data_IF_068165534259
#
_entry.id   IF_068165534259
#
_cell.length_a   1.000
_cell.length_b   1.000
_cell.length_c   1.000
_cell.angle_alpha   90.00
_cell.angle_beta   90.00
_cell.angle_gamma   90.00
#
_symmetry.space_group_name_H-M   'P 1'
#
loop_
_entity.id
_entity.type
_entity.pdbx_description
1 polymer ?
#
# COMPACT_ATOMS: atom_id res chain seq x y z
N UNK A 1 -11.15 -68.72 -18.13
CA UNK A 1 -12.20 -68.35 -18.04
C UNK A 1 -11.14 -66.54 -16.86
N UNK A 2 -11.93 -66.01 -18.42
CA UNK A 2 -11.76 -64.52 -18.22
C UNK A 2 -11.27 -63.19 -17.11
N UNK A 3 -10.59 -62.27 -16.91
CA UNK A 3 -10.48 -61.75 -15.92
C UNK A 3 -11.60 -60.45 -16.14
N UNK A 4 -12.67 -60.64 -16.41
CA UNK A 4 -13.64 -59.62 -16.22
C UNK A 4 -14.01 -59.02 -15.34
N UNK A 5 -13.49 -59.44 -14.37
CA UNK A 5 -13.43 -58.85 -12.42
C UNK A 5 -13.06 -57.20 -12.65
N UNK A 6 -11.96 -56.62 -13.52
CA UNK A 6 -10.95 -55.97 -13.14
C UNK A 6 -11.60 -54.35 -13.75
N UNK A 7 -12.44 -54.43 -14.36
CA UNK A 7 -13.29 -53.26 -15.17
C UNK A 7 -13.96 -52.77 -14.48
N UNK A 8 -14.47 -53.05 -13.84
CA UNK A 8 -16.15 -52.92 -13.30
C UNK A 8 -15.66 -51.87 -12.01
N UNK A 9 -14.22 -52.40 -11.29
CA UNK A 9 -14.03 -52.02 -10.07
C UNK A 9 -13.06 -50.47 -10.38
N UNK A 10 -12.64 -50.31 -11.71
CA UNK A 10 -12.15 -49.55 -12.61
C UNK A 10 -12.57 -48.02 -12.47
N UNK A 11 -14.11 -48.79 -13.46
CA UNK A 11 -15.36 -47.26 -13.61
C UNK A 11 -15.23 -46.91 -11.98
N UNK A 12 -15.71 -47.91 -10.95
CA UNK A 12 -16.37 -47.27 -9.37
C UNK A 12 -15.58 -46.21 -9.33
N UNK A 13 -13.96 -46.80 -8.99
CA UNK A 13 -12.94 -45.71 -9.01
C UNK A 13 -13.21 -44.18 -9.40
N UNK A 14 -13.23 -44.26 -10.72
CA UNK A 14 -13.40 -43.15 -11.71
C UNK A 14 -14.49 -42.17 -11.12
N UNK A 15 -15.35 -42.83 -11.12
CA UNK A 15 -16.88 -42.72 -10.51
C UNK A 15 -16.63 -41.50 -9.16
N UNK A 16 -16.01 -41.99 -8.61
CA UNK A 16 -15.66 -41.79 -7.07
C UNK A 16 -15.05 -40.85 -7.18
N UNK A 17 -13.57 -39.99 -8.25
CA UNK A 17 -13.34 -39.68 -8.25
C UNK A 17 -13.71 -38.40 -9.06
N UNK A 18 -14.80 -38.59 -9.87
CA UNK A 18 -15.47 -37.90 -10.63
C UNK A 18 -16.45 -36.61 -9.90
N UNK A 19 -16.92 -37.50 -8.62
CA UNK A 19 -17.62 -36.63 -7.72
C UNK A 19 -16.84 -35.80 -6.51
N UNK A 20 -15.24 -36.88 -6.66
CA UNK A 20 -14.99 -35.51 -5.52
C UNK A 20 -14.22 -34.05 -5.83
N UNK A 21 -13.88 -34.65 -7.27
CA UNK A 21 -13.57 -33.19 -8.01
C UNK A 21 -14.99 -32.36 -8.42
N UNK A 22 -15.91 -32.97 -8.33
CA UNK A 22 -17.25 -31.78 -8.44
C UNK A 22 -17.44 -31.00 -7.38
N UNK A 23 -16.79 -31.70 -5.46
CA UNK A 23 -17.10 -31.31 -4.39
C UNK A 23 -16.23 -30.23 -4.38
N UNK A 24 -15.10 -30.57 -4.71
CA UNK A 24 -13.94 -29.69 -4.18
C UNK A 24 -14.18 -28.29 -5.65
N UNK A 25 -14.53 -28.77 -6.93
CA UNK A 25 -14.77 -27.27 -7.59
C UNK A 25 -16.10 -26.19 -6.85
N UNK A 26 -17.16 -26.83 -6.25
CA UNK A 26 -18.30 -26.13 -5.26
C UNK A 26 -17.26 -25.31 -4.13
N UNK A 27 -16.64 -25.88 -3.97
CA UNK A 27 -15.73 -25.67 -2.77
C UNK A 27 -14.81 -24.69 -3.45
N UNK A 28 -14.41 -24.10 -4.04
CA UNK A 28 -13.33 -23.47 -4.88
C UNK A 28 -14.56 -22.08 -5.20
N UNK A 29 -15.62 -22.11 -6.14
CA UNK A 29 -16.76 -21.41 -6.07
C UNK A 29 -17.08 -20.05 -4.65
N UNK A 30 -17.49 -21.46 -3.38
CA UNK A 30 -17.75 -20.84 -2.44
C UNK A 30 -16.83 -19.88 -2.08
N UNK A 31 -15.73 -20.03 -2.05
CA UNK A 31 -14.44 -19.57 -1.10
C UNK A 31 -14.07 -18.39 -2.29
N UNK A 32 -14.52 -17.89 -3.47
CA UNK A 32 -14.07 -17.06 -4.16
C UNK A 32 -15.27 -16.24 -4.00
N UNK A 33 -16.65 -16.28 -3.79
CA UNK A 33 -17.74 -15.95 -3.20
C UNK A 33 -17.56 -14.83 -1.71
N UNK A 34 -16.71 -15.80 -0.91
CA UNK A 34 -16.23 -15.22 0.16
C UNK A 34 -15.00 -14.39 -0.07
N UNK A 35 -14.41 -14.45 -0.46
CA UNK A 35 -13.57 -13.63 -1.02
C UNK A 35 -14.14 -12.00 -1.86
N UNK A 36 -14.63 -12.13 -2.52
CA UNK A 36 -15.24 -11.24 -3.32
C UNK A 36 -15.99 -10.14 -1.69
N UNK A 37 -16.56 -10.85 -1.31
CA UNK A 37 -17.60 -10.28 -0.03
C UNK A 37 -17.11 -9.38 0.61
N UNK A 38 -15.60 -10.63 1.42
CA UNK A 38 -14.58 -9.87 2.52
C UNK A 38 -14.00 -8.41 1.95
N UNK A 39 -13.72 -8.61 0.13
CA UNK A 39 -13.03 -7.29 -0.29
C UNK A 39 -13.90 -6.08 -0.29
N UNK A 40 -15.26 -6.01 -0.98
CA UNK A 40 -16.49 -5.20 -0.86
C UNK A 40 -16.38 -4.47 0.86
N UNK A 41 -16.14 -5.15 1.91
CA UNK A 41 -16.52 -5.08 3.28
C UNK A 41 -15.06 -4.35 3.32
N UNK A 42 -13.96 -4.33 3.35
CA UNK A 42 -12.74 -3.86 3.59
C UNK A 42 -12.79 -2.50 2.64
N UNK A 43 -13.45 -2.55 1.32
CA UNK A 43 -13.54 -1.04 0.99
C UNK A 43 -14.46 0.28 1.57
N UNK A 44 -15.44 -0.89 2.02
CA UNK A 44 -16.44 -0.03 3.18
C UNK A 44 -15.55 0.63 4.05
N UNK A 45 -14.74 -0.51 4.92
CA UNK A 45 -14.10 0.32 5.75
C UNK A 45 -13.02 1.20 5.78
N UNK A 46 -12.71 1.52 4.42
CA UNK A 46 -11.77 2.33 4.00
C UNK A 46 -12.17 3.28 3.76
N UNK A 47 -13.17 3.57 3.57
CA UNK A 47 -14.12 4.50 3.12
C UNK A 47 -14.75 5.38 4.06
N UNK A 48 -14.61 4.57 4.90
CA UNK A 48 -15.34 5.16 6.67
C UNK A 48 -14.11 5.70 7.36
N UNK A 49 -12.87 4.86 6.83
CA UNK A 49 -11.41 5.89 7.42
C UNK A 49 -11.29 6.81 6.51
N UNK A 50 -11.46 7.14 5.77
CA UNK A 50 -11.24 8.05 4.72
C UNK A 50 -12.10 9.53 5.39
N UNK A 51 -13.37 9.33 5.29
CA UNK A 51 -13.97 10.13 6.30
C UNK A 51 -13.74 10.71 7.20
N UNK A 52 -13.33 10.02 8.17
CA UNK A 52 -12.63 10.36 9.71
C UNK A 52 -11.79 10.29 9.39
N UNK A 53 -10.94 10.85 8.41
CA UNK A 53 -8.91 11.65 8.43
C UNK A 53 -9.70 13.26 7.99
N UNK A 54 -10.95 12.77 7.26
CA UNK A 54 -11.17 14.34 6.68
C UNK A 54 -11.62 15.00 8.19
N UNK A 55 -12.82 14.84 8.83
CA UNK A 55 -13.23 15.57 9.79
C UNK A 55 -12.28 15.48 11.24
N UNK A 56 -11.24 15.08 11.19
CA UNK A 56 -9.94 15.92 11.75
C UNK A 56 -9.12 16.40 11.21
N UNK A 57 -8.73 16.28 9.92
CA UNK A 57 -8.21 17.42 9.59
C UNK A 57 -9.00 18.52 9.70
N UNK A 58 -10.32 19.12 9.20
CA UNK A 58 -11.18 19.78 9.65
C UNK A 58 -10.82 21.00 10.83
N UNK A 59 -11.06 19.54 11.99
CA UNK A 59 -10.90 19.85 13.46
C UNK A 59 -9.87 20.75 13.39
N UNK A 60 -8.57 20.16 13.30
CA UNK A 60 -6.93 20.58 13.62
C UNK A 60 -7.17 21.75 12.62
N UNK A 61 -7.08 22.58 11.58
CA UNK A 61 -7.24 23.57 10.64
C UNK A 61 -8.12 24.67 11.50
N UNK A 62 -9.42 24.77 11.89
CA UNK A 62 -10.13 25.69 12.62
C UNK A 62 -9.68 25.85 13.62
N UNK A 63 -8.88 25.02 14.27
CA UNK A 63 -8.63 25.91 16.26
C UNK A 63 -7.42 26.85 15.77
N UNK A 64 -6.72 26.72 14.93
CA UNK A 64 -5.49 27.53 13.99
C UNK A 64 -5.86 28.86 13.99
N UNK A 65 -7.55 28.88 14.35
CA UNK A 65 -7.61 30.62 13.21
C UNK A 65 -8.57 31.12 14.18
N UNK A 66 -8.89 30.95 15.31
CA UNK A 66 -10.00 31.13 16.57
C UNK A 66 -8.73 31.59 17.92
N UNK A 67 -7.97 32.30 17.40
CA UNK A 67 -7.58 33.51 18.45
C UNK A 67 -8.11 34.98 18.56
N UNK A 68 -9.39 34.86 18.02
CA UNK A 68 -9.93 36.58 18.36
C UNK A 68 -11.47 36.17 18.60
N UNK A 69 -11.61 36.19 19.54
CA UNK A 69 -13.00 36.23 20.28
C UNK A 69 -13.93 35.18 19.97
N UNK A 70 -14.53 34.76 21.28
CA UNK A 70 -15.97 34.65 21.94
C UNK A 70 -16.36 33.09 21.84
N UNK A 71 -15.94 32.33 22.39
CA UNK A 71 -16.88 31.73 23.41
C UNK A 71 -18.17 31.16 22.59
N UNK A 72 -18.26 30.24 21.90
CA UNK A 72 -19.81 29.70 20.93
C UNK A 72 -20.05 28.33 21.34
N UNK A 73 -20.70 27.91 22.31
CA UNK A 73 -21.12 26.51 23.09
C UNK A 73 -20.76 25.39 22.00
N UNK A 74 -20.05 24.20 22.11
CA UNK A 74 -20.06 23.20 21.60
C UNK A 74 -20.68 22.21 21.44
N UNK A 75 -22.10 22.95 21.32
CA UNK A 75 -23.65 21.79 21.57
C UNK A 75 -23.94 21.11 20.00
N UNK A 76 -23.29 21.43 19.14
CA UNK A 76 -24.29 21.06 17.64
C UNK A 76 -23.60 20.46 16.53
N UNK A 77 -22.15 19.48 16.81
CA UNK A 77 -21.46 18.47 15.86
C UNK A 77 -22.42 17.18 15.92
N UNK A 78 -23.75 17.37 15.00
CA UNK A 78 -24.63 16.50 14.74
C UNK A 78 -23.48 15.45 13.15
N UNK A 79 -22.73 13.98 14.01
CA UNK A 79 -22.29 13.40 13.23
C UNK A 79 -23.27 13.23 12.60
N UNK A 80 -23.61 13.45 10.57
CA UNK A 80 -24.69 12.77 10.03
C UNK A 80 -24.12 11.11 10.06
N UNK A 81 -24.85 10.38 10.90
CA UNK A 81 -24.74 8.61 10.61
C UNK A 81 -25.75 8.73 9.51
N UNK A 82 -24.99 8.24 8.40
CA UNK A 82 -26.07 7.87 7.44
C UNK A 82 -26.39 6.82 6.88
N UNK A 83 -27.52 6.27 7.96
CA UNK A 83 -28.96 5.25 7.98
C UNK A 83 -29.04 5.20 6.30
N UNK A 84 -28.80 4.43 5.55
CA UNK A 84 -29.05 4.23 4.10
C UNK A 84 -30.53 4.25 3.67
N UNK A 85 -31.26 4.90 3.80
CA UNK A 85 -32.52 5.18 3.12
C UNK A 85 -32.82 5.73 2.01
N UNK A 86 -32.68 4.67 0.69
CA UNK A 86 -33.05 4.71 -0.54
C UNK A 86 -34.34 5.81 -0.85
N UNK A 87 -33.63 7.14 -0.95
CA UNK A 87 -34.67 8.00 -1.47
C UNK A 87 -34.12 8.56 -2.84
N UNK A 88 -34.19 8.27 -4.01
CA UNK A 88 -34.16 9.07 -5.72
C UNK A 88 -35.06 10.37 -5.45
N UNK A 89 -34.22 11.25 -5.26
CA UNK A 89 -34.62 12.44 -6.42
C UNK A 89 -33.46 13.68 -6.47
N UNK A 90 -33.06 14.36 -8.08
CA UNK A 90 -32.98 15.31 -8.39
C UNK A 90 -31.87 16.49 -8.38
N UNK A 91 -31.32 16.16 -9.14
CA UNK A 91 -29.86 17.47 -9.44
C UNK A 91 -30.27 18.40 -9.30
N UNK A 92 -29.71 19.28 -8.53
CA UNK A 92 -29.52 20.56 -9.06
C UNK A 92 -28.04 21.36 -8.98
N UNK A 93 -27.78 21.96 -10.58
CA UNK A 93 -26.00 22.28 -11.12
C UNK A 93 -26.18 23.51 -10.87
N UNK A 94 -25.82 24.31 -9.53
CA UNK A 94 -25.13 25.75 -9.83
C UNK A 94 -23.58 25.82 -9.54
N UNK A 95 -22.89 25.78 -9.97
CA UNK A 95 -21.71 26.09 -10.42
C UNK A 95 -21.18 27.40 -10.73
N UNK A 96 -21.17 28.20 -9.42
CA UNK A 96 -20.25 29.52 -9.29
C UNK A 96 -19.04 29.46 -9.13
N UNK A 97 -18.08 29.17 -10.25
CA UNK A 97 -16.72 29.59 -9.86
C UNK A 97 -16.34 30.73 -9.81
N UNK A 98 -16.10 31.21 -8.64
CA UNK A 98 -15.12 32.26 -8.17
C UNK A 98 -13.97 32.55 -8.07
N UNK A 99 -12.68 32.34 -8.59
CA UNK A 99 -11.35 32.48 -9.27
C UNK A 99 -11.07 33.66 -8.79
N UNK A 100 -10.19 33.73 -7.89
CA UNK A 100 -9.67 35.25 -7.30
C UNK A 100 -8.36 34.63 -6.45
N UNK A 101 -7.18 34.39 -7.16
CA UNK A 101 -5.86 34.30 -6.45
C UNK A 101 -5.18 34.94 -6.98
N UNK A 102 -4.39 35.92 -5.59
CA UNK A 102 -3.88 37.11 -5.53
C UNK A 102 -2.93 36.95 -5.48
N UNK A 103 -1.62 37.06 -6.41
CA UNK A 103 -0.41 36.91 -5.90
C UNK A 103 0.22 38.05 -4.47
N UNK A 104 1.10 37.17 -3.79
CA UNK A 104 1.82 37.19 -2.38
C UNK A 104 3.28 37.01 -2.65
N UNK A 105 4.24 38.07 -2.80
CA UNK A 105 5.46 37.80 -3.19
C UNK A 105 6.06 38.07 -2.11
N UNK A 106 6.75 37.35 -1.40
CA UNK A 106 8.17 38.35 -0.03
C UNK A 106 8.85 37.06 0.55
N UNK A 107 9.73 37.17 -0.57
CA UNK A 107 11.45 37.13 0.51
C UNK A 107 11.93 37.20 1.80
N UNK A 108 12.35 35.74 1.86
CA UNK A 108 13.03 35.14 2.92
C UNK A 108 14.63 35.67 3.19
N UNK A 109 14.49 36.37 4.11
CA UNK A 109 15.85 37.06 4.75
C UNK A 109 16.44 36.18 5.94
N UNK A 110 17.66 36.14 5.29
CA UNK A 110 18.87 34.62 6.01
C UNK A 110 19.00 35.62 7.42
N UNK A 111 18.67 34.98 8.43
CA UNK A 111 19.50 34.85 9.88
C UNK A 111 19.67 33.57 10.38
N UNK A 112 21.24 33.70 10.15
CA UNK A 112 21.99 33.00 11.12
C UNK A 112 21.73 33.12 12.46
N UNK A 113 20.85 32.25 13.65
CA UNK A 113 20.57 31.94 14.61
C UNK A 113 21.77 30.79 15.39
N UNK A 114 23.19 30.98 15.60
CA UNK A 114 24.51 30.48 16.05
C UNK A 114 23.82 30.17 17.83
N UNK A 115 22.94 28.97 18.34
CA UNK A 115 22.95 29.25 19.97
C UNK A 115 23.68 27.96 20.22
N UNK A 116 24.98 28.24 20.52
CA UNK A 116 25.40 27.35 21.47
C UNK A 116 25.06 27.27 22.82
N UNK A 117 24.30 26.41 23.10
CA UNK A 117 23.56 26.14 25.13
C UNK A 117 24.35 24.66 25.31
N UNK A 118 25.49 24.30 25.23
CA UNK A 118 26.07 24.06 26.52
C UNK A 118 25.43 23.93 28.25
N UNK A 119 24.24 23.04 28.43
CA UNK A 119 23.35 22.75 29.83
C UNK A 119 23.63 21.40 30.18
N UNK A 120 24.63 21.41 30.96
CA UNK A 120 25.07 20.74 32.05
C UNK A 120 24.01 21.17 33.36
N UNK A 121 23.14 20.15 33.63
CA UNK A 121 22.53 20.00 35.06
C UNK A 121 21.84 18.29 35.53
N UNK A 122 22.33 17.81 36.39
CA UNK A 122 21.82 17.15 37.36
C UNK A 122 20.70 16.10 37.48
N UNK A 123 21.32 14.75 37.57
CA UNK A 123 20.99 14.18 38.51
C UNK A 123 19.57 14.40 38.99
N UNK A 124 18.82 13.98 38.78
CA UNK A 124 17.21 14.00 39.53
C UNK A 124 16.77 12.35 39.07
N UNK A 125 16.93 11.48 40.19
CA UNK A 125 16.16 9.81 40.53
C UNK A 125 14.72 10.41 40.54
N UNK A 126 14.01 10.18 39.65
CA UNK A 126 12.80 10.04 39.29
C UNK A 126 12.62 8.45 38.89
N UNK A 127 11.54 7.52 39.77
CA UNK A 127 11.48 6.22 38.92
C UNK A 127 9.95 6.78 38.05
N UNK A 128 10.55 6.85 36.83
CA UNK A 128 9.94 6.90 35.57
C UNK A 128 9.38 5.12 35.09
N UNK A 129 7.97 5.21 35.57
CA UNK A 129 7.25 4.36 34.52
C UNK A 129 6.35 5.00 33.55
N UNK A 130 7.48 5.42 32.54
CA UNK A 130 6.99 5.50 30.77
C UNK A 130 7.03 4.11 30.05
N UNK A 131 5.98 3.72 29.58
CA UNK A 131 6.11 2.18 29.11
C UNK A 131 5.29 2.65 27.87
N UNK A 132 5.58 3.81 27.41
CA UNK A 132 4.54 3.72 25.88
C UNK A 132 5.16 4.48 24.57
N UNK A 133 6.62 5.15 24.50
CA UNK A 133 7.18 5.85 24.18
C UNK A 133 8.25 5.21 23.23
N UNK A 134 8.20 4.06 22.58
CA UNK A 134 8.93 3.54 21.69
C UNK A 134 8.71 3.29 20.16
N UNK A 135 6.99 3.98 19.88
CA UNK A 135 7.26 3.80 18.32
C UNK A 135 7.72 4.75 17.53
N UNK A 136 8.07 6.18 18.20
CA UNK A 136 8.95 7.43 17.30
C UNK A 136 9.96 6.85 16.99
N UNK A 137 10.94 6.77 17.43
CA UNK A 137 12.61 6.00 17.35
C UNK A 137 12.48 5.05 16.68
N UNK A 138 12.14 3.74 16.55
CA UNK A 138 12.66 2.90 15.96
C UNK A 138 11.38 3.12 14.46
N UNK A 139 10.45 4.59 13.99
CA UNK A 139 10.38 4.35 12.79
C UNK A 139 11.31 5.36 12.32
N UNK A 140 12.11 6.39 13.04
CA UNK A 140 13.53 6.97 12.64
C UNK A 140 14.57 6.16 12.18
N UNK A 141 14.65 5.25 13.51
CA UNK A 141 16.02 4.44 12.86
C UNK A 141 15.66 3.54 11.20
N UNK A 142 14.44 3.10 11.18
CA UNK A 142 14.16 2.48 10.08
C UNK A 142 14.04 3.12 8.80
N UNK A 143 14.15 4.46 8.71
CA UNK A 143 14.90 5.38 7.99
C UNK A 143 15.85 5.55 7.16
N UNK A 144 17.58 5.68 8.52
CA UNK A 144 18.43 5.96 7.74
C UNK A 144 19.70 4.83 7.42
N UNK A 145 18.48 3.60 7.50
CA UNK A 145 19.59 2.80 6.88
C UNK A 145 19.39 2.28 5.48
N UNK A 146 17.94 3.29 4.65
CA UNK A 146 17.96 2.77 3.66
C UNK A 146 18.27 3.54 2.06
N UNK A 147 18.89 2.20 1.43
CA UNK A 147 20.25 2.94 0.41
C UNK A 147 19.45 2.87 -0.88
N UNK A 148 19.39 3.67 -1.84
CA UNK A 148 19.07 3.63 -3.18
C UNK A 148 20.48 3.19 -4.10
N UNK A 149 19.73 2.34 -5.44
CA UNK A 149 20.83 1.60 -6.07
C UNK A 149 21.47 2.88 -7.14
N UNK A 150 22.39 3.11 -6.98
CA UNK A 150 23.30 4.05 -8.43
C UNK A 150 23.35 3.41 -9.46
N UNK A 151 22.87 3.80 -10.96
CA UNK A 151 23.20 3.12 -11.89
C UNK A 151 24.07 1.75 -11.92
N UNK A 152 24.80 2.47 -11.68
CA UNK A 152 25.73 1.39 -11.59
C UNK A 152 25.84 -0.05 -11.11
N UNK A 153 24.78 0.12 -9.51
CA UNK A 153 24.72 -1.14 -8.87
C UNK A 153 23.43 -1.60 -9.27
N UNK A 154 22.82 -1.09 -9.95
CA UNK A 154 21.41 -1.20 -10.19
C UNK A 154 21.71 -2.47 -11.86
N UNK A 155 22.19 -2.15 -12.80
CA UNK A 155 22.93 -2.93 -14.16
C UNK A 155 23.47 -3.74 -13.25
N UNK A 156 24.57 -3.79 -12.15
CA UNK A 156 25.15 -5.04 -11.78
C UNK A 156 24.21 -6.02 -10.74
N UNK A 157 23.00 -5.31 -10.28
CA UNK A 157 21.61 -6.40 -9.72
C UNK A 157 20.75 -6.60 -11.19
N UNK A 158 20.97 -5.66 -11.92
CA UNK A 158 20.18 -6.65 -13.32
C UNK A 158 20.77 -7.83 -14.10
N UNK A 159 22.26 -7.76 -14.11
CA UNK A 159 23.10 -8.64 -14.44
C UNK A 159 22.85 -10.23 -13.40
N UNK A 160 23.00 -10.17 -12.62
CA UNK A 160 22.63 -10.85 -11.90
C UNK A 160 21.38 -11.81 -12.15
N UNK A 161 20.47 -11.14 -12.26
CA UNK A 161 19.35 -11.63 -12.12
C UNK A 161 18.45 -12.35 -13.36
N UNK A 162 19.24 -11.87 -14.92
CA UNK A 162 19.35 -12.52 -15.90
C UNK A 162 19.89 -13.89 -15.89
N UNK A 163 21.24 -14.07 -14.83
CA UNK A 163 22.56 -14.75 -14.88
C UNK A 163 21.28 -16.14 -14.03
N UNK A 164 20.46 -15.36 -13.08
CA UNK A 164 19.82 -17.00 -12.15
C UNK A 164 18.95 -17.81 -12.96
N UNK A 165 19.38 -19.32 -13.15
CA UNK A 165 18.88 -20.14 -13.49
C UNK A 165 17.20 -20.68 -13.14
N UNK A 166 16.85 -19.86 -12.75
CA UNK A 166 14.80 -20.01 -12.14
C UNK A 166 14.25 -19.04 -11.22
N UNK A 167 13.67 -18.85 -11.35
CA UNK A 167 12.49 -17.90 -10.56
C UNK A 167 13.10 -17.81 -9.26
N UNK A 168 13.25 -19.37 -8.46
CA UNK A 168 13.15 -18.73 -6.86
C UNK A 168 15.09 -18.24 -6.37
N UNK A 169 15.54 -18.49 -7.49
CA UNK A 169 17.42 -18.02 -7.29
C UNK A 169 17.12 -16.06 -7.59
N UNK A 170 16.01 -15.89 -8.75
CA UNK A 170 15.65 -14.50 -8.82
C UNK A 170 14.81 -13.81 -7.35
N UNK A 171 14.48 -14.56 -6.89
CA UNK A 171 13.29 -14.20 -5.61
C UNK A 171 14.57 -14.20 -4.21
N UNK A 172 15.83 -15.06 -4.33
CA UNK A 172 16.07 -14.72 -3.85
C UNK A 172 17.34 -13.79 -3.48
N UNK A 173 17.97 -13.62 -4.70
CA UNK A 173 18.69 -12.25 -4.87
C UNK A 173 17.97 -10.97 -4.45
N UNK A 174 16.69 -10.79 -5.34
CA UNK A 174 16.15 -9.60 -4.46
C UNK A 174 15.64 -9.56 -2.85
N UNK A 175 15.23 -10.49 -2.09
CA UNK A 175 15.47 -10.91 -0.94
C UNK A 175 16.64 -10.26 0.03
N UNK A 176 17.58 -10.66 -0.73
CA UNK A 176 18.72 -10.41 -0.22
C UNK A 176 18.72 -9.22 -0.11
N UNK A 177 18.85 -7.88 -1.47
CA UNK A 177 19.12 -6.76 -1.61
C UNK A 177 18.24 -5.71 -0.41
N UNK A 178 17.04 -6.47 -0.49
CA UNK A 178 16.10 -5.75 0.40
C UNK A 178 16.34 -5.80 2.06
N UNK A 179 16.69 -7.73 2.41
CA UNK A 179 17.53 -7.41 3.93
C UNK A 179 18.33 -6.58 3.81
N UNK A 180 19.48 -6.03 2.74
CA UNK A 180 20.80 -4.91 3.00
C UNK A 180 20.01 -3.69 3.07
N UNK A 181 18.83 -3.47 3.19
CA UNK A 181 18.06 -1.97 2.76
C UNK A 181 17.98 -1.23 1.73
N UNK A 182 18.37 -1.91 0.66
CA UNK A 182 18.34 -1.37 -0.98
C UNK A 182 17.07 -0.57 -1.14
N UNK A 183 16.53 0.13 -2.15
CA UNK A 183 15.18 0.89 -2.05
C UNK A 183 14.96 1.11 -3.37
N UNK A 184 13.82 0.76 -4.61
CA UNK A 184 13.72 0.92 -5.93
C UNK A 184 13.04 1.81 -6.17
N UNK A 185 13.49 2.59 -7.16
CA UNK A 185 12.51 3.75 -7.80
C UNK A 185 11.90 3.18 -8.22
N UNK A 186 10.65 3.94 -8.57
CA UNK A 186 9.53 3.31 -10.11
C UNK A 186 9.66 2.72 -10.86
N UNK A 187 10.74 3.44 -11.83
CA UNK A 187 11.42 2.75 -12.86
C UNK A 187 12.04 1.48 -12.59
N UNK A 188 13.02 1.57 -11.56
CA UNK A 188 13.59 0.72 -11.13
C UNK A 188 12.86 -0.34 -11.34
N UNK A 189 11.93 -0.85 -10.88
CA UNK A 189 10.75 -1.29 -10.37
C UNK A 189 10.07 -1.90 -11.82
N UNK A 190 9.92 -1.25 -12.76
CA UNK A 190 9.25 -1.22 -14.41
C UNK A 190 10.17 -2.07 -14.91
N UNK A 191 11.63 -1.65 -14.95
CA UNK A 191 12.63 -2.64 -15.48
C UNK A 191 12.51 -3.66 -14.80
N UNK A 192 12.84 -4.00 -13.61
CA UNK A 192 12.99 -5.57 -12.92
C UNK A 192 11.53 -6.32 -13.33
N UNK A 193 10.79 -5.68 -13.74
CA UNK A 193 9.57 -6.25 -13.95
C UNK A 193 9.23 -6.83 -15.01
N UNK A 194 9.65 -6.00 -16.42
CA UNK A 194 9.81 -6.12 -17.62
C UNK A 194 11.21 -7.26 -17.37
N UNK A 195 12.17 -7.69 -16.68
CA UNK A 195 12.95 -9.22 -17.18
C UNK A 195 12.28 -10.77 -16.41
N UNK A 196 10.72 -10.00 -15.99
CA UNK A 196 10.41 -11.69 -15.31
C UNK A 196 9.58 -12.18 -16.46
N UNK A 197 10.05 -13.50 -16.76
CA UNK A 197 8.96 -14.12 -17.74
C UNK A 197 7.25 -14.44 -17.39
N UNK A 198 7.10 -14.48 -16.37
CA UNK A 198 6.00 -14.91 -15.66
C UNK A 198 5.07 -14.08 -15.03
N UNK A 199 3.61 -13.45 -14.86
CA UNK A 199 3.04 -12.93 -14.16
C UNK A 199 2.72 -13.54 -12.86
N UNK A 200 3.06 -14.94 -12.52
CA UNK A 200 3.05 -15.37 -11.62
C UNK A 200 4.00 -14.41 -10.39
N UNK A 201 5.12 -14.85 -11.32
CA UNK A 201 6.40 -14.34 -10.40
C UNK A 201 6.79 -12.90 -10.50
N UNK A 202 6.26 -12.08 -11.69
CA UNK A 202 6.04 -10.34 -11.00
C UNK A 202 5.26 -10.38 -10.15
N UNK A 203 4.09 -11.03 -9.39
CA UNK A 203 3.19 -10.50 -8.57
C UNK A 203 4.27 -11.52 -7.46
N UNK A 204 4.89 -12.32 -7.39
CA UNK A 204 5.74 -12.64 -6.18
C UNK A 204 6.50 -11.72 -5.63
N UNK A 205 7.41 -11.57 -6.70
CA UNK A 205 8.41 -10.12 -6.93
C UNK A 205 8.24 -8.23 -5.95
N UNK A 206 6.56 -8.29 -6.83
CA UNK A 206 6.01 -7.66 -5.86
C UNK A 206 5.77 -7.04 -4.82
N UNK A 207 5.20 -8.59 -3.66
CA UNK A 207 5.26 -8.76 -2.38
C UNK A 207 6.74 -8.52 -1.42
N UNK A 208 7.80 -8.84 -2.77
CA UNK A 208 8.65 -8.87 -1.67
C UNK A 208 9.23 -7.57 -1.70
N UNK A 209 8.96 -6.60 -2.50
CA UNK A 209 9.79 -5.49 -2.60
C UNK A 209 8.32 -4.31 -2.06
N UNK A 210 7.27 -4.79 -1.63
CA UNK A 210 6.81 -3.56 -1.83
C UNK A 210 6.72 -2.53 -0.38
N UNK A 211 7.47 -3.13 0.71
CA UNK A 211 8.04 -2.38 1.39
C UNK A 211 9.35 -1.24 1.58
N UNK A 212 10.01 -1.53 0.01
CA UNK A 212 11.57 -0.98 -0.44
C UNK A 212 10.95 -0.20 -1.52
N UNK A 213 10.14 0.48 -1.56
CA UNK A 213 9.79 1.84 -2.94
C UNK A 213 9.82 3.10 -2.02
N UNK A 214 10.96 3.76 -2.90
CA UNK A 214 11.54 4.77 -2.88
C UNK A 214 10.89 5.74 -2.79
N UNK A 215 9.90 5.87 -4.21
CA UNK A 215 9.31 7.08 -4.55
C UNK A 215 7.56 6.62 -4.82
N UNK A 216 7.12 7.03 -3.75
CA UNK A 216 5.39 6.16 -3.88
C UNK A 216 5.25 7.62 -4.55
N UNK A 217 5.22 9.08 -4.88
CA UNK A 217 4.96 10.19 -5.39
C UNK A 217 4.45 9.76 -6.71
N UNK A 218 5.73 9.34 -7.39
CA UNK A 218 5.66 8.43 -9.02
C UNK A 218 4.62 7.95 -9.07
N UNK A 219 3.81 6.87 -8.39
CA UNK A 219 3.33 5.50 -8.50
C UNK A 219 2.37 5.03 -9.93
N UNK A 220 2.08 6.49 -10.63
CA UNK A 220 1.38 6.23 -11.85
C UNK A 220 2.43 6.11 -12.80
N UNK A 221 3.35 6.57 -12.57
CA UNK A 221 4.64 6.48 -13.88
C UNK A 221 5.12 4.80 -13.94
N UNK A 222 4.16 3.71 -12.99
CA UNK A 222 4.71 2.43 -13.15
C UNK A 222 4.19 1.78 -14.13
N UNK A 223 2.56 2.16 -14.62
CA UNK A 223 2.25 1.86 -15.59
C UNK A 223 2.78 2.24 -17.04
N UNK A 224 3.65 3.17 -16.97
CA UNK A 224 4.14 3.36 -18.52
C UNK A 224 5.59 2.93 -18.91
N UNK A 225 6.12 1.66 -17.52
CA UNK A 225 7.05 0.65 -17.37
C UNK A 225 6.86 -0.34 -17.99
N UNK A 226 5.41 -1.11 -18.04
CA UNK A 226 5.21 -2.02 -18.02
C UNK A 226 4.42 -2.24 -19.42
N UNK A 227 5.60 -2.89 -20.52
CA UNK A 227 5.04 -2.73 -21.84
C UNK A 227 4.63 -3.74 -22.18
N UNK A 228 5.05 -4.81 -21.56
CA UNK A 228 4.00 -5.97 -22.42
C UNK A 228 3.27 -6.90 -22.02
N UNK A 229 2.55 -6.55 -20.59
CA UNK A 229 1.32 -6.66 -20.17
C UNK A 229 0.14 -5.66 -20.97
N UNK A 230 -0.87 -6.95 -20.71
CA UNK A 230 -2.49 -6.15 -20.80
C UNK A 230 -2.85 -5.62 -20.12
N UNK A 231 -3.48 -4.12 -20.55
CA UNK A 231 -3.62 -3.28 -19.21
C UNK A 231 -4.48 -3.75 -17.76
N UNK A 232 -5.52 -4.35 -18.05
CA UNK A 232 -6.02 -5.22 -16.89
C UNK A 232 -4.65 -6.35 -16.06
N UNK A 233 -3.33 -6.45 -16.64
CA UNK A 233 -2.63 -7.20 -15.70
C UNK A 233 -1.48 -6.01 -15.21
N UNK A 234 -1.58 -4.78 -16.25
CA UNK A 234 -0.47 -4.22 -15.60
C UNK A 234 -1.49 -3.27 -13.81
N UNK A 235 -2.69 -3.00 -14.23
CA UNK A 235 -3.69 -2.76 -13.16
C UNK A 235 -3.65 -3.81 -12.16
N UNK A 236 -3.52 -4.81 -12.49
CA UNK A 236 -3.62 -5.91 -11.30
C UNK A 236 -2.05 -5.57 -10.30
N UNK A 237 -1.14 -5.39 -11.36
CA UNK A 237 0.27 -5.42 -10.85
C UNK A 237 0.35 -4.10 -9.80
N UNK A 238 -0.23 -2.89 -10.07
CA UNK A 238 -0.39 -1.14 -9.40
C UNK A 238 -0.96 -2.08 -8.26
N UNK A 239 -2.20 -2.29 -8.26
CA UNK A 239 -2.77 -2.39 -7.30
C UNK A 239 -2.10 -3.71 -6.10
N UNK A 240 -1.41 -4.69 -6.30
CA UNK A 240 -0.60 -5.66 -5.51
C UNK A 240 0.26 -4.71 -5.03
N UNK A 241 1.08 -3.00 -5.82
CA UNK A 241 2.30 -2.55 -5.33
C UNK A 241 1.81 -1.56 -4.20
N UNK A 242 0.98 -1.02 -4.72
CA UNK A 242 0.30 0.20 -3.88
C UNK A 242 -1.51 0.39 -3.18
#
# INVERSE_FOLDING_TARGET
>A
MESNVSYENEIEQLKIISENQEKLLKKLEELEKNDTEEEEKLKYIQSNINNLFEIVSRSINNNNNSNTTKSRSTSDIKIPINSSSNTTTTNNNNNNNNNNNNNNNNNNNNSSINNTQTVENNNSNIPSHNNTNNTINEILDSRETKKLYIDNEFENFIGRMIEAPSSSYRQEIIISEVKKGYMFSIRQIGELLNLLPYFSEKKSIIRIIRNSIHDYYNKQNLLEYLDEEAEEQKQELFNLLF
#
